data_IF_025643598170
#
_entry.id   IF_025643598170
#
_cell.length_a   1.000
_cell.length_b   1.000
_cell.length_c   1.000
_cell.angle_alpha   90.00
_cell.angle_beta   90.00
_cell.angle_gamma   90.00
#
_symmetry.space_group_name_H-M   'P 1'
#
loop_
_entity.id
_entity.type
_entity.pdbx_description
1 polymer ?
#
# COMPACT_ATOMS: atom_id res chain seq x y z
N UNK A 1 0.03 -6.46 -18.89
CA UNK A 1 1.41 -5.43 -18.72
C UNK A 1 2.22 -5.08 -17.48
N UNK A 2 3.08 -4.97 -17.19
CA UNK A 2 3.49 -4.60 -16.02
C UNK A 2 2.86 -3.26 -15.31
N UNK A 3 2.36 -3.49 -14.15
CA UNK A 3 1.43 -2.01 -13.60
C UNK A 3 2.39 -1.23 -13.13
N UNK A 4 3.91 -1.58 -12.63
CA UNK A 4 5.16 -0.80 -12.26
C UNK A 4 6.53 -1.94 -12.06
N UNK A 5 7.66 -1.39 -12.27
CA UNK A 5 9.08 -2.23 -12.77
C UNK A 5 8.89 -3.01 -11.67
N UNK A 6 9.03 -2.21 -10.34
CA UNK A 6 9.37 -3.67 -9.17
C UNK A 6 8.06 -4.91 -9.18
N UNK A 7 6.97 -4.55 -9.53
CA UNK A 7 6.58 -5.95 -9.50
C UNK A 7 6.67 -6.71 -10.47
N UNK A 8 6.08 -8.43 -9.86
CA UNK A 8 6.59 -9.34 -10.64
C UNK A 8 5.75 -10.44 -10.66
N UNK A 9 5.16 -11.13 -12.04
CA UNK A 9 4.51 -12.21 -12.18
C UNK A 9 4.82 -12.89 -11.24
N UNK A 10 3.19 -13.25 -10.24
CA UNK A 10 3.21 -14.98 -9.87
C UNK A 10 3.14 -16.12 -10.39
N UNK A 11 2.81 -17.51 -9.88
CA UNK A 11 2.11 -18.36 -10.51
C UNK A 11 1.20 -18.44 -11.23
N UNK A 12 0.63 -17.56 -10.95
CA UNK A 12 -1.06 -17.62 -11.70
C UNK A 12 -1.13 -16.16 -12.56
N UNK A 13 0.19 -15.86 -13.04
CA UNK A 13 0.16 -14.93 -13.94
C UNK A 13 -0.62 -13.44 -13.10
N UNK A 14 -0.34 -13.45 -12.26
CA UNK A 14 -0.81 -12.14 -11.51
C UNK A 14 -0.18 -11.27 -11.05
N UNK A 15 0.21 -9.99 -11.57
CA UNK A 15 0.94 -9.24 -11.18
C UNK A 15 1.09 -8.83 -9.77
N UNK A 16 2.20 -9.04 -8.99
CA UNK A 16 2.37 -8.82 -7.35
C UNK A 16 3.43 -7.83 -7.25
N UNK A 17 3.21 -6.89 -6.24
CA UNK A 17 4.22 -6.07 -5.47
C UNK A 17 5.23 -6.49 -4.75
N UNK A 18 6.09 -6.08 -4.52
CA UNK A 18 7.67 -6.55 -3.89
C UNK A 18 7.10 -6.85 -1.96
N UNK A 19 6.25 -5.89 -1.68
CA UNK A 19 5.49 -6.02 -0.74
C UNK A 19 4.14 -6.32 -0.73
N UNK A 20 3.76 -7.50 0.43
CA UNK A 20 2.34 -7.84 0.10
C UNK A 20 1.71 -6.56 0.61
N UNK A 21 0.08 -6.37 0.24
CA UNK A 21 -0.78 -5.67 -0.20
C UNK A 21 -1.46 -5.46 1.77
N UNK A 22 -1.06 -4.17 2.79
CA UNK A 22 -1.68 -3.81 3.14
C UNK A 22 -3.20 -4.75 3.97
N UNK A 23 -3.22 -5.40 4.86
CA UNK A 23 -4.41 -6.01 5.76
C UNK A 23 -4.88 -4.93 6.57
N UNK A 24 -4.57 -3.97 7.04
CA UNK A 24 -5.38 -3.06 7.37
C UNK A 24 -5.90 -1.63 6.29
N UNK A 25 -7.09 -1.68 5.96
CA UNK A 25 -7.78 -0.88 5.05
C UNK A 25 -8.45 -0.05 5.56
N UNK A 26 -8.16 0.42 7.00
CA UNK A 26 -9.27 1.48 8.08
C UNK A 26 -10.72 1.11 8.60
N UNK A 27 -11.34 1.40 8.46
CA UNK A 27 -12.72 1.26 8.94
C UNK A 27 -14.01 1.48 8.03
N UNK A 28 -15.48 1.14 8.05
CA UNK A 28 -16.05 1.75 6.88
C UNK A 28 -16.30 2.94 7.21
N UNK A 29 -16.53 3.15 8.13
CA UNK A 29 -16.50 5.17 8.35
C UNK A 29 -15.35 6.09 8.08
N UNK A 30 -13.90 5.39 8.33
CA UNK A 30 -12.48 6.15 7.72
C UNK A 30 -12.01 4.90 6.94
N UNK A 31 -12.59 5.04 5.73
CA UNK A 31 -11.22 4.15 5.09
C UNK A 31 -9.85 4.97 4.88
N UNK A 32 -8.85 4.10 4.32
CA UNK A 32 -7.66 4.50 3.85
C UNK A 32 -7.60 4.66 2.07
N UNK A 33 -7.53 5.40 1.59
CA UNK A 33 -6.84 5.76 0.16
C UNK A 33 -5.00 5.19 0.12
N UNK A 34 -5.25 3.96 -0.37
CA UNK A 34 -4.16 3.27 -0.22
C UNK A 34 -3.72 3.30 -1.70
N UNK A 35 -2.23 3.69 -1.75
CA UNK A 35 -1.17 4.21 -3.24
C UNK A 35 -0.19 3.08 -2.80
N UNK A 36 0.58 2.72 -4.23
CA UNK A 36 2.12 2.17 -4.32
C UNK A 36 2.89 3.21 -4.53
N UNK A 37 4.08 3.65 -3.88
CA UNK A 37 5.12 4.12 -4.32
C UNK A 37 6.17 3.50 -4.30
N UNK A 38 6.38 3.80 -6.02
CA UNK A 38 7.53 3.18 -6.71
C UNK A 38 8.73 3.44 -6.45
N UNK A 39 8.94 4.84 -6.25
CA UNK A 39 10.45 5.03 -5.93
C UNK A 39 10.45 4.43 -4.17
N UNK A 40 9.72 4.40 -3.34
CA UNK A 40 10.88 4.13 -2.35
C UNK A 40 10.14 2.53 -2.20
N UNK A 41 9.15 1.73 -3.21
CA UNK A 41 8.68 0.66 -3.25
C UNK A 41 8.05 0.59 -1.79
N UNK A 42 7.00 0.58 -1.64
CA UNK A 42 6.15 0.68 -0.26
C UNK A 42 5.01 1.46 -0.65
N UNK A 43 3.93 0.65 0.26
CA UNK A 43 2.41 1.33 0.43
C UNK A 43 2.43 2.34 1.24
N UNK A 44 1.37 3.28 0.63
CA UNK A 44 1.40 4.49 1.28
C UNK A 44 -0.05 4.79 1.40
N UNK A 45 -0.70 5.19 2.03
CA UNK A 45 -1.65 5.99 2.05
C UNK A 45 -2.39 7.16 2.68
N UNK A 46 -3.27 7.82 2.74
CA UNK A 46 -3.87 8.95 3.61
C UNK A 46 -5.47 8.81 3.81
N UNK A 47 -6.14 8.74 4.56
CA UNK A 47 -7.40 8.78 5.47
C UNK A 47 -8.35 9.77 4.24
N UNK A 48 -9.58 9.20 4.35
CA UNK A 48 -10.43 9.81 3.13
C UNK A 48 -10.83 11.01 3.63
N UNK A 49 -11.14 11.21 5.15
CA UNK A 49 -11.53 12.11 5.48
C UNK A 49 -10.40 13.74 6.06
N UNK A 50 -9.16 12.48 6.40
CA UNK A 50 -8.35 13.75 6.12
C UNK A 50 -7.20 13.46 5.31
N UNK A 51 -6.76 14.24 4.16
CA UNK A 51 -5.76 13.85 3.48
C UNK A 51 -4.76 14.17 3.77
N UNK A 52 -4.85 15.21 4.25
CA UNK A 52 -3.45 15.88 4.52
C UNK A 52 -2.19 15.04 5.60
N UNK A 53 -3.21 13.63 6.55
CA UNK A 53 -2.22 12.81 7.21
C UNK A 53 -1.70 11.64 6.31
N UNK A 54 -0.38 11.52 6.08
CA UNK A 54 0.42 10.64 4.71
C UNK A 54 0.63 9.56 5.70
N UNK A 55 0.71 8.33 5.48
CA UNK A 55 1.14 6.78 6.14
C UNK A 55 2.12 6.18 5.22
N UNK A 56 2.92 5.64 5.90
CA UNK A 56 4.00 4.57 5.01
C UNK A 56 3.33 2.98 5.69
N UNK A 57 2.80 1.81 5.23
CA UNK A 57 2.97 0.63 5.58
C UNK A 57 4.48 0.00 6.20
N UNK A 58 4.38 -0.55 7.37
CA UNK A 58 5.30 -0.68 8.01
C UNK A 58 4.79 -2.80 8.07
N UNK A 59 5.50 -3.22 6.86
CA UNK A 59 5.36 -4.86 6.92
C UNK A 59 5.93 -5.72 8.09
N UNK A 60 6.71 -5.21 8.40
CA UNK A 60 7.63 -6.21 9.65
C UNK A 60 5.92 -6.17 10.56
N UNK A 61 5.77 -4.95 11.06
CA UNK A 61 4.77 -4.61 12.22
C UNK A 61 3.04 -4.60 11.87
N UNK A 62 3.24 -4.81 10.48
CA UNK A 62 1.57 -4.93 9.67
C UNK A 62 0.90 -3.55 10.27
N UNK A 63 0.98 -2.75 10.40
CA UNK A 63 0.69 -1.31 10.58
C UNK A 63 1.46 -0.29 9.96
N UNK A 64 0.14 1.02 9.87
CA UNK A 64 0.73 1.92 9.30
C UNK A 64 1.42 3.07 10.08
N UNK A 65 2.15 3.88 10.09
CA UNK A 65 3.32 4.65 10.57
C UNK A 65 3.51 5.92 9.97
N UNK A 66 3.13 6.95 10.74
CA UNK A 66 3.15 8.20 10.27
C UNK A 66 4.05 8.32 9.51
N UNK A 67 4.01 9.08 8.29
CA UNK A 67 5.19 9.86 7.50
C UNK A 67 5.81 10.80 7.63
#
# INVERSE_FOLDING_TARGET
>A
PQPHDSWALDANDDWQAPVTYPTDTGTEESPKIISWDEAGQQWTATDREDPVNNFNWDASALAWVSA
#
